data_IF_494422816547
#
_entry.id   IF_494422816547
#
_cell.length_a   1.000
_cell.length_b   1.000
_cell.length_c   1.000
_cell.angle_alpha   90.00
_cell.angle_beta   90.00
_cell.angle_gamma   90.00
#
_symmetry.space_group_name_H-M   'P 1'
#
loop_
_entity.id
_entity.type
_entity.pdbx_description
1 polymer ?
#
# COMPACT_ATOMS: atom_id res chain seq x y z
N UNK A 1 -16.59 18.16 10.48
CA UNK A 1 -16.15 17.02 9.53
C UNK A 1 -15.12 16.79 8.48
N UNK A 2 -14.05 16.32 9.38
CA UNK A 2 -12.53 16.64 8.50
C UNK A 2 -12.31 15.56 7.51
N UNK A 3 -11.93 16.14 6.45
CA UNK A 3 -11.71 15.21 5.20
C UNK A 3 -9.96 14.88 5.16
N UNK A 4 -10.78 13.74 6.07
CA UNK A 4 -8.83 13.40 5.95
C UNK A 4 -9.19 11.25 5.47
N UNK A 5 -10.17 11.19 4.62
CA UNK A 5 -10.18 9.73 4.04
C UNK A 5 -8.68 9.08 3.55
N UNK A 6 -7.76 9.48 3.60
CA UNK A 6 -6.60 9.29 3.03
C UNK A 6 -6.52 7.56 3.90
N UNK A 7 -6.14 6.59 3.19
CA UNK A 7 -6.04 5.55 4.01
C UNK A 7 -4.36 5.92 4.65
N UNK A 8 -5.04 5.36 5.60
CA UNK A 8 -3.48 5.10 6.63
C UNK A 8 -2.52 3.63 7.06
N UNK A 9 -2.22 3.46 5.59
CA UNK A 9 -1.62 2.24 5.62
C UNK A 9 -0.25 2.84 6.58
N UNK A 10 0.11 1.79 6.74
CA UNK A 10 1.38 2.34 8.18
C UNK A 10 1.57 0.84 8.41
N UNK A 11 3.39 0.63 8.87
CA UNK A 11 4.02 -0.64 9.64
C UNK A 11 3.80 -0.27 11.12
N UNK A 12 3.79 -1.70 11.74
CA UNK A 12 4.07 -0.88 13.18
C UNK A 12 5.54 -1.84 13.83
N UNK A 13 5.90 -0.95 14.64
CA UNK A 13 7.40 -1.96 15.37
C UNK A 13 7.07 -2.43 16.49
N UNK A 14 7.04 -3.66 17.12
CA UNK A 14 6.99 -4.70 18.21
C UNK A 14 8.30 -4.97 18.77
N UNK A 15 8.13 -4.34 19.96
CA UNK A 15 9.73 -4.45 21.10
C UNK A 15 9.81 -5.88 21.54
N UNK A 16 10.93 -6.69 21.00
CA UNK A 16 11.36 -8.15 21.50
C UNK A 16 12.05 -7.92 22.63
N UNK A 17 12.70 -6.77 22.84
CA UNK A 17 13.50 -6.65 23.95
C UNK A 17 14.15 -5.05 24.69
N UNK A 18 14.62 -5.35 25.77
CA UNK A 18 15.08 -4.21 25.66
C UNK A 18 13.81 -2.79 26.49
N UNK A 19 14.23 -2.37 27.81
CA UNK A 19 13.10 -1.20 28.05
C UNK A 19 11.70 -0.99 27.59
N UNK A 20 11.71 -0.86 26.65
CA UNK A 20 10.46 -0.99 25.71
C UNK A 20 9.84 -2.52 25.34
N UNK A 21 10.80 -3.69 26.31
CA UNK A 21 9.81 -4.97 25.40
C UNK A 21 8.39 -4.95 25.83
N UNK A 22 7.49 -5.67 24.83
CA UNK A 22 5.58 -6.25 24.47
C UNK A 22 5.34 -4.70 24.09
N UNK A 23 6.36 -3.68 23.46
CA UNK A 23 4.76 -1.88 22.99
C UNK A 23 4.84 -2.44 22.06
N UNK A 24 4.20 -1.65 21.07
CA UNK A 24 4.00 -1.64 19.60
C UNK A 24 4.31 0.03 19.66
N UNK A 25 4.66 0.53 18.64
CA UNK A 25 4.99 1.66 18.20
C UNK A 25 4.54 1.89 16.90
N UNK A 26 4.42 3.12 16.25
CA UNK A 26 4.39 3.56 14.42
C UNK A 26 6.07 3.12 13.56
N UNK A 27 5.87 2.68 13.45
CA UNK A 27 7.70 2.58 12.35
C UNK A 27 7.26 3.67 11.14
N UNK A 28 6.33 3.88 10.16
CA UNK A 28 6.34 4.57 9.13
C UNK A 28 5.05 4.10 9.12
N UNK A 29 4.20 5.46 8.78
CA UNK A 29 2.32 5.85 8.76
C UNK A 29 2.87 6.32 7.00
N UNK A 30 1.32 7.05 6.64
CA UNK A 30 1.08 7.49 5.56
C UNK A 30 1.64 6.67 4.62
N UNK A 31 1.75 5.46 3.88
CA UNK A 31 1.70 4.87 2.81
C UNK A 31 0.97 4.87 1.80
N UNK A 32 1.30 5.05 0.50
CA UNK A 32 0.78 5.62 -0.72
C UNK A 32 -0.26 4.19 -1.07
N UNK A 33 0.08 2.76 -0.08
CA UNK A 33 -0.68 1.47 -0.44
C UNK A 33 -0.69 0.94 0.38
N UNK A 34 -0.96 -0.51 0.60
CA UNK A 34 -1.37 -1.53 1.57
C UNK A 34 -0.19 -2.33 1.37
N UNK A 35 0.88 -2.54 2.90
CA UNK A 35 1.82 -3.34 3.13
C UNK A 35 1.91 -4.60 2.69
N UNK A 36 2.74 -5.34 1.90
CA UNK A 36 2.21 -6.58 1.74
C UNK A 36 3.34 -7.65 2.51
N UNK A 37 4.51 -6.91 1.75
CA UNK A 37 5.61 -7.78 2.46
C UNK A 37 6.92 -6.79 2.65
N UNK A 38 7.77 -7.15 3.86
CA UNK A 38 8.52 -6.16 4.46
C UNK A 38 10.05 -7.30 4.13
N UNK A 39 11.05 -6.92 4.10
CA UNK A 39 12.60 -7.88 3.95
C UNK A 39 13.25 -6.80 4.27
N UNK A 40 14.79 -7.52 5.11
CA UNK A 40 16.05 -6.48 5.57
C UNK A 40 16.78 -6.10 4.09
N UNK A 41 17.19 -5.23 4.15
CA UNK A 41 18.33 -4.68 3.54
C UNK A 41 19.60 -5.28 4.00
N UNK A 42 20.59 -5.51 2.93
CA UNK A 42 22.35 -5.17 3.80
C UNK A 42 22.69 -4.47 4.75
N UNK A 43 22.28 -3.00 4.21
CA UNK A 43 22.34 -1.87 5.05
C UNK A 43 21.72 -1.63 6.53
N UNK A 44 20.67 -2.59 6.55
CA UNK A 44 19.86 -2.71 7.58
C UNK A 44 18.93 -1.42 6.86
N UNK A 45 18.25 -1.60 6.12
CA UNK A 45 17.20 -0.84 6.14
C UNK A 45 16.07 -1.86 5.62
N UNK A 46 14.73 -1.42 5.50
CA UNK A 46 13.63 -1.95 4.64
C UNK A 46 13.29 -2.03 3.82
N UNK A 47 12.83 -2.70 3.19
CA UNK A 47 12.12 -2.50 2.05
C UNK A 47 10.33 -3.24 2.01
N UNK A 48 9.48 -2.24 1.51
CA UNK A 48 8.29 -2.45 1.96
C UNK A 48 7.62 -2.82 0.58
N UNK A 49 6.97 -3.45 0.28
CA UNK A 49 6.32 -3.79 -0.77
C UNK A 49 4.62 -3.44 -0.74
N UNK A 50 3.89 -2.62 -1.84
CA UNK A 50 3.23 -1.62 -1.79
C UNK A 50 2.15 -2.50 -2.42
N UNK A 51 0.99 -3.03 -2.15
CA UNK A 51 -0.56 -2.81 -3.06
C UNK A 51 -0.59 -1.83 -3.47
N UNK A 52 -1.39 -1.03 -4.62
CA UNK A 52 -2.00 -0.61 -5.40
C UNK A 52 -3.25 -0.79 -4.81
N UNK A 53 -3.94 0.57 -4.60
CA UNK A 53 -5.42 0.97 -3.86
C UNK A 53 -6.28 0.69 -5.01
N UNK A 54 -7.08 -0.34 -5.48
CA UNK A 54 -8.10 0.08 -6.42
C UNK A 54 -8.78 0.86 -6.49
N UNK A 55 -8.89 1.69 -7.73
CA UNK A 55 -9.73 2.75 -8.32
C UNK A 55 -11.43 2.64 -8.22
N UNK A 56 -11.83 3.42 -7.19
CA UNK A 56 -13.17 3.76 -6.30
C UNK A 56 -14.37 2.74 -7.72
N UNK A 57 -13.96 2.81 -8.65
CA UNK A 57 -15.10 2.11 -9.63
C UNK A 57 -14.88 0.79 -10.19
N UNK A 58 -13.15 0.20 -9.64
CA UNK A 58 -12.97 -0.74 -10.33
C UNK A 58 -13.87 -1.93 -8.87
N UNK A 59 -14.34 -1.58 -8.48
CA UNK A 59 -14.96 -2.47 -7.16
C UNK A 59 -16.77 -2.87 -7.74
N UNK A 60 -16.85 -1.40 -8.00
CA UNK A 60 -18.20 -1.68 -8.56
C UNK A 60 -18.81 -2.47 -10.01
N UNK A 61 -17.98 -2.27 -11.08
CA UNK A 61 -18.00 -3.63 -12.20
C UNK A 61 -17.20 -4.85 -11.51
N UNK A 62 -16.78 -5.31 -10.49
CA UNK A 62 -16.42 -6.52 -9.86
C UNK A 62 -17.62 -7.06 -9.19
N UNK A 63 -18.76 -5.90 -8.47
CA UNK A 63 -19.60 -6.50 -8.20
C UNK A 63 -20.85 -6.93 -8.96
N UNK A 64 -20.77 -6.64 -10.38
CA UNK A 64 -21.96 -6.59 -11.06
C UNK A 64 -21.81 -6.89 -12.17
N UNK A 65 -22.40 -8.74 -12.39
CA UNK A 65 -21.94 -9.73 -13.30
C UNK A 65 -22.23 -8.98 -15.10
N UNK A 66 -23.09 -8.44 -14.93
CA UNK A 66 -23.53 -7.34 -16.80
C UNK A 66 -22.60 -6.78 -16.42
N UNK A 67 -22.03 -5.77 -16.05
CA UNK A 67 -21.33 -4.66 -16.31
C UNK A 67 -20.17 -5.59 -16.32
N UNK A 68 -19.32 -6.23 -16.11
CA UNK A 68 -18.34 -7.45 -16.44
C UNK A 68 -18.53 -7.74 -18.07
N UNK A 69 -19.37 -8.22 -17.90
CA UNK A 69 -19.42 -8.51 -19.74
C UNK A 69 -19.69 -7.28 -20.59
N UNK A 70 -20.22 -6.51 -20.61
CA UNK A 70 -20.58 -5.26 -21.48
C UNK A 70 -18.95 -4.29 -21.02
N UNK A 71 -18.42 -4.38 -20.21
CA UNK A 71 -16.92 -3.81 -20.43
C UNK A 71 -16.32 -5.00 -20.92
N UNK A 72 -15.98 -6.42 -20.98
CA UNK A 72 -15.38 -7.02 -21.51
C UNK A 72 -15.66 -7.24 -23.17
N UNK A 73 -16.40 -6.71 -23.42
CA UNK A 73 -16.94 -6.74 -25.23
C UNK A 73 -16.20 -5.18 -25.93
N UNK A 74 -15.64 -4.16 -24.88
CA UNK A 74 -14.96 -3.04 -25.14
C UNK A 74 -13.68 -3.57 -25.14
N UNK A 75 -12.69 -4.08 -26.13
CA UNK A 75 -11.41 -3.93 -25.83
C UNK A 75 -10.43 -3.09 -26.11
N UNK A 76 -11.10 -1.63 -26.47
CA UNK A 76 -10.41 -0.80 -26.30
C UNK A 76 -10.96 0.21 -25.10
N UNK A 77 -11.45 -0.16 -24.47
CA UNK A 77 -11.32 1.03 -23.04
C UNK A 77 -9.80 1.24 -22.68
N UNK A 78 -10.00 2.72 -22.41
CA UNK A 78 -8.75 3.52 -22.62
C UNK A 78 -7.83 3.35 -21.65
N UNK A 79 -6.26 3.15 -21.85
CA UNK A 79 -5.23 2.57 -20.84
C UNK A 79 -5.23 3.24 -19.35
N UNK A 80 -6.00 4.47 -19.21
CA UNK A 80 -6.22 4.72 -17.51
C UNK A 80 -7.16 3.61 -16.60
N UNK A 81 -7.89 2.79 -17.83
CA UNK A 81 -8.35 1.69 -16.94
C UNK A 81 -7.91 0.69 -16.32
N UNK A 82 -6.66 0.10 -17.48
CA UNK A 82 -5.82 -0.36 -17.02
C UNK A 82 -4.19 -0.01 -16.30
N UNK A 83 -3.95 1.51 -16.11
CA UNK A 83 -3.44 1.89 -15.46
C UNK A 83 -3.38 2.09 -13.76
N UNK A 84 -3.81 0.77 -13.24
CA UNK A 84 -4.00 0.84 -11.49
C UNK A 84 -2.25 1.21 -11.49
N UNK A 85 -2.33 2.05 -10.60
CA UNK A 85 -0.80 2.46 -9.89
C UNK A 85 0.06 1.10 -10.18
N UNK A 86 1.06 1.32 -10.49
CA UNK A 86 1.64 0.09 -10.53
C UNK A 86 2.06 -0.40 -8.34
N UNK A 87 2.37 -1.66 -8.42
CA UNK A 87 2.80 -2.29 -7.24
C UNK A 87 4.96 -1.45 -6.92
N UNK A 88 4.42 -0.78 -5.83
CA UNK A 88 5.59 0.11 -5.33
C UNK A 88 6.50 -0.58 -4.06
N UNK A 89 7.93 -0.39 -4.21
CA UNK A 89 8.72 -0.75 -3.09
C UNK A 89 9.10 0.50 -2.74
N UNK A 90 8.61 1.05 -1.18
CA UNK A 90 9.85 2.04 -0.38
C UNK A 90 10.59 1.75 0.54
N UNK A 91 11.58 2.22 0.20
CA UNK A 91 12.72 1.50 1.36
C UNK A 91 12.57 2.79 2.55
N UNK A 92 12.89 2.36 3.76
CA UNK A 92 12.84 2.60 5.08
C UNK A 92 14.14 2.09 5.74
N UNK A 93 14.40 3.81 6.58
CA UNK A 93 15.71 3.47 7.28
C UNK A 93 15.25 2.77 9.04
N UNK A 94 16.12 2.03 9.42
CA UNK A 94 15.74 1.35 10.67
C UNK A 94 15.23 2.32 12.26
N UNK A 95 14.90 3.57 11.57
CA UNK A 95 14.35 4.59 12.70
C UNK A 95 12.94 4.89 12.46
N UNK A 96 12.86 4.58 10.76
CA UNK A 96 11.53 4.25 10.60
C UNK A 96 11.58 5.89 9.26
N UNK A 97 12.21 6.07 9.21
CA UNK A 97 12.14 7.42 8.20
C UNK A 97 12.28 7.11 6.62
N UNK A 98 11.58 7.44 5.69
CA UNK A 98 11.32 7.14 4.20
C UNK A 98 12.79 7.60 3.74
N UNK A 99 13.55 6.37 2.62
CA UNK A 99 14.77 6.62 2.21
C UNK A 99 14.43 7.29 0.97
N UNK A 100 14.22 8.70 0.66
CA UNK A 100 13.93 9.22 -0.53
C UNK A 100 14.98 8.75 -1.58
N UNK A 101 15.33 8.42 -2.75
CA UNK A 101 15.96 8.32 -3.40
C UNK A 101 15.74 9.17 -5.35
#
# INVERSE_FOLDING_TARGET
MDRNSESRFRCLKYWLEGGNKGKLEVFIDNLPGGPDNINLAPDGSFCIALLPIAPKGLELIHKWPILKYIAGQFPKLPDSLRDGKRSMVVNVAADGEKIIS
#
